data_IF_680000820329
#
_entry.id   IF_680000820329
#
_cell.length_a   1.000
_cell.length_b   1.000
_cell.length_c   1.000
_cell.angle_alpha   90.00
_cell.angle_beta   90.00
_cell.angle_gamma   90.00
#
_symmetry.space_group_name_H-M   'P 1'
#
loop_
_entity.id
_entity.type
_entity.pdbx_description
1 polymer ?
#
# COMPACT_ATOMS: atom_id res chain seq x y z
N UNK A 1 40.66 8.87 1.28
CA UNK A 1 39.07 9.00 1.76
C UNK A 1 38.33 7.78 1.32
N UNK A 2 37.94 7.21 2.05
CA UNK A 2 36.90 5.97 1.82
C UNK A 2 35.97 6.29 1.55
N UNK A 3 35.30 6.48 0.88
CA UNK A 3 33.58 6.50 0.99
C UNK A 3 33.20 5.21 1.31
N UNK A 4 32.91 5.13 3.05
CA UNK A 4 32.01 3.97 2.94
C UNK A 4 30.75 3.72 2.25
N UNK A 5 30.83 2.30 1.40
CA UNK A 5 30.10 1.62 0.56
C UNK A 5 28.44 0.99 1.58
N UNK A 6 27.90 2.36 2.34
CA UNK A 6 27.10 2.36 3.23
C UNK A 6 25.94 1.64 1.94
N UNK A 7 25.21 0.37 1.73
CA UNK A 7 24.65 -0.03 0.66
C UNK A 7 23.13 0.88 1.07
N UNK A 8 22.68 1.10 -0.18
CA UNK A 8 21.51 1.91 -0.01
C UNK A 8 20.23 1.03 0.72
N UNK A 9 19.49 1.66 0.71
CA UNK A 9 18.25 0.97 1.60
C UNK A 9 17.23 0.72 -0.08
N UNK A 10 16.85 -0.55 0.36
CA UNK A 10 16.30 -1.19 -0.69
C UNK A 10 14.64 -1.00 0.02
N UNK A 11 13.45 -0.45 -1.07
CA UNK A 11 12.27 -0.01 -0.64
C UNK A 11 11.51 -0.32 -1.25
N UNK A 12 10.34 -1.59 -0.76
CA UNK A 12 9.49 -2.21 -1.89
C UNK A 12 8.27 -1.51 -1.45
N UNK A 13 7.65 -0.80 -2.02
CA UNK A 13 6.57 -0.42 -2.31
C UNK A 13 5.30 -0.52 -2.74
N UNK A 14 4.26 -0.85 -2.23
CA UNK A 14 3.06 -1.22 -3.38
C UNK A 14 2.06 -0.01 -3.14
N UNK A 15 1.34 0.37 -4.24
CA UNK A 15 0.58 1.37 -4.74
C UNK A 15 -0.90 1.01 -5.51
N UNK A 16 -1.63 1.76 -5.80
CA UNK A 16 -3.06 2.05 -6.35
C UNK A 16 -4.11 1.04 -5.96
N UNK A 17 -5.15 0.30 -6.65
CA UNK A 17 -5.75 -0.26 -6.17
C UNK A 17 -5.61 -1.98 -6.77
N UNK A 18 -6.47 -3.02 -6.36
CA UNK A 18 -6.45 -4.22 -7.16
C UNK A 18 -7.46 -4.58 -7.72
N UNK A 19 -8.13 -5.18 -8.80
CA UNK A 19 -9.23 -5.34 -9.52
C UNK A 19 -9.22 -6.68 -9.62
N UNK A 20 -10.49 -6.89 -9.01
CA UNK A 20 -10.97 -8.78 -8.62
C UNK A 20 -12.52 -8.78 -9.68
N UNK A 21 -11.82 -9.37 -11.44
CA UNK A 21 -12.70 -9.75 -12.22
C UNK A 21 -13.90 -10.77 -11.74
N UNK A 22 -15.11 -9.89 -12.20
CA UNK A 22 -16.21 -11.05 -12.28
C UNK A 22 -16.61 -11.53 -13.30
N UNK A 23 -16.15 -10.88 -14.75
CA UNK A 23 -15.64 -11.54 -16.00
C UNK A 23 -14.86 -10.29 -16.75
N UNK A 24 -14.76 -10.76 -18.20
CA UNK A 24 -13.70 -10.07 -18.99
C UNK A 24 -13.74 -8.29 -19.00
N UNK A 25 -14.86 -8.13 -18.36
CA UNK A 25 -15.59 -6.85 -18.63
C UNK A 25 -15.95 -5.68 -16.91
N UNK A 26 -16.32 -6.95 -16.30
CA UNK A 26 -16.68 -5.89 -14.93
C UNK A 26 -15.98 -6.71 -14.05
N UNK A 27 -15.26 -5.90 -12.73
CA UNK A 27 -14.41 -6.10 -11.84
C UNK A 27 -15.11 -5.22 -10.41
N UNK A 28 -14.80 -5.54 -9.45
CA UNK A 28 -14.65 -4.90 -8.03
C UNK A 28 -13.56 -4.48 -7.77
N UNK A 29 -13.23 -3.07 -7.30
CA UNK A 29 -11.91 -2.68 -6.54
C UNK A 29 -12.60 -1.15 -5.86
N UNK A 30 -11.18 -1.14 -5.14
CA UNK A 30 -11.05 -0.39 -4.03
C UNK A 30 -11.14 1.68 -5.12
N UNK A 31 -11.40 2.22 -4.67
CA UNK A 31 -11.62 4.19 -5.50
C UNK A 31 -10.36 4.67 -5.12
N UNK A 32 -8.77 3.93 -4.85
CA UNK A 32 -7.46 4.28 -4.93
C UNK A 32 -6.94 5.05 -6.68
N UNK A 33 -6.44 6.05 -6.30
CA UNK A 33 -5.54 6.94 -7.55
C UNK A 33 -3.88 6.49 -6.90
N UNK A 34 -3.16 5.92 -6.33
CA UNK A 34 -2.00 5.55 -6.17
C UNK A 34 -1.25 6.76 -5.70
N UNK A 35 -1.43 7.98 -5.90
CA UNK A 35 -1.16 9.30 -5.10
C UNK A 35 0.11 8.95 -4.32
N UNK A 36 -0.36 8.71 -3.16
CA UNK A 36 0.46 8.30 -2.05
C UNK A 36 1.48 7.81 -2.41
N UNK A 37 1.62 6.37 -2.79
CA UNK A 37 3.02 5.54 -2.86
C UNK A 37 3.56 5.97 -3.87
N UNK A 38 3.14 6.66 -4.25
CA UNK A 38 3.67 6.88 -5.78
C UNK A 38 4.60 8.13 -5.48
N UNK A 39 3.95 8.94 -4.64
CA UNK A 39 4.35 10.18 -3.69
C UNK A 39 5.69 9.70 -2.72
N UNK A 40 5.48 8.36 -2.47
CA UNK A 40 6.70 7.79 -1.28
C UNK A 40 7.56 7.15 -2.03
N UNK A 41 7.12 6.72 -3.23
CA UNK A 41 8.54 6.50 -3.90
C UNK A 41 9.00 7.04 -4.23
N UNK A 42 8.78 8.69 -5.03
CA UNK A 42 9.11 9.43 -5.43
C UNK A 42 10.39 10.36 -4.37
N UNK A 43 9.75 10.50 -2.85
CA UNK A 43 10.58 10.77 -1.80
C UNK A 43 11.55 9.92 -1.44
N UNK A 44 11.54 8.49 -1.48
CA UNK A 44 12.50 7.78 -0.72
C UNK A 44 13.42 7.81 -1.90
N UNK A 45 13.26 7.63 -3.47
CA UNK A 45 14.58 7.47 -4.54
C UNK A 45 15.35 9.17 -4.39
N UNK A 46 14.88 10.36 -4.06
CA UNK A 46 15.31 11.88 -3.60
C UNK A 46 16.16 11.48 -2.30
N UNK A 47 15.71 10.46 -1.38
CA UNK A 47 16.80 10.09 -0.04
C UNK A 47 17.20 9.48 -0.65
N UNK A 48 18.19 8.66 -2.04
CA UNK A 48 18.96 7.91 -1.90
C UNK A 48 18.25 6.10 -2.15
N UNK A 49 17.25 5.58 -2.06
CA UNK A 49 16.83 4.93 -1.36
C UNK A 49 16.77 3.62 -3.27
N UNK A 50 16.82 2.86 -3.29
CA UNK A 50 16.27 2.04 -4.39
C UNK A 50 15.02 1.23 -4.37
N UNK A 51 13.96 1.75 -5.24
CA UNK A 51 12.82 1.94 -5.24
C UNK A 51 12.45 0.64 -5.69
N UNK A 52 11.69 -0.29 -5.50
CA UNK A 52 10.99 -1.50 -6.07
C UNK A 52 9.39 -0.99 -5.86
N UNK A 53 9.23 -1.05 -6.95
CA UNK A 53 7.18 -0.15 -7.14
C UNK A 53 6.33 -1.14 -7.07
N UNK A 54 5.53 -2.13 -6.67
CA UNK A 54 4.46 -3.28 -7.25
C UNK A 54 3.21 -1.99 -7.17
N UNK A 55 2.57 -1.78 -8.60
CA UNK A 55 1.32 -1.01 -8.42
C UNK A 55 0.18 -1.51 -9.67
N UNK A 56 -1.06 -1.60 -8.95
CA UNK A 56 -1.98 -1.85 -9.33
C UNK A 56 -2.49 -0.62 -10.47
N UNK A 57 -3.54 -1.08 -11.37
CA UNK A 57 -4.27 0.16 -12.66
C UNK A 57 -4.18 1.53 -11.65
N UNK A 58 -3.42 2.40 -12.27
CA UNK A 58 -3.41 3.85 -12.23
C UNK A 58 -3.19 4.69 -13.32
N UNK A 59 -3.26 6.06 -13.24
CA UNK A 59 -2.74 6.71 -14.28
C UNK A 59 -2.05 7.26 -14.19
N UNK A 60 -0.69 7.37 -13.21
CA UNK A 60 0.12 7.87 -13.17
C UNK A 60 1.55 7.56 -13.61
N UNK A 61 2.49 8.54 -14.07
CA UNK A 61 3.66 8.37 -14.49
C UNK A 61 4.74 7.56 -13.80
N UNK A 62 5.56 6.53 -13.84
CA UNK A 62 6.58 5.81 -13.36
C UNK A 62 7.71 6.93 -13.05
N UNK A 63 7.46 6.67 -11.58
CA UNK A 63 8.77 7.74 -10.51
C UNK A 63 10.17 7.63 -11.24
N UNK A 64 10.98 8.44 -11.74
CA UNK A 64 11.90 8.26 -12.80
C UNK A 64 13.31 7.36 -11.54
N UNK A 65 13.75 6.44 -11.63
CA UNK A 65 14.21 5.37 -10.91
C UNK A 65 13.45 4.58 -10.01
N UNK A 66 12.71 4.53 -9.99
CA UNK A 66 12.18 3.08 -9.48
C UNK A 66 12.48 2.28 -10.79
N UNK A 67 12.12 0.69 -10.24
CA UNK A 67 11.52 -0.58 -11.02
C UNK A 67 10.05 -0.70 -10.71
N UNK A 68 9.35 -0.41 -11.76
CA UNK A 68 7.78 -0.35 -11.48
C UNK A 68 7.51 -1.81 -11.91
N UNK A 69 6.66 -2.40 -10.94
CA UNK A 69 6.02 -3.73 -11.48
C UNK A 69 4.22 -3.99 -11.74
N UNK A 70 3.81 -3.51 -12.37
CA UNK A 70 2.59 -3.81 -12.59
C UNK A 70 2.39 -4.50 -12.64
N UNK A 71 0.61 -4.52 -11.62
CA UNK A 71 -0.06 -5.75 -11.29
C UNK A 71 -1.53 -5.44 -11.54
N UNK A 72 -2.91 -6.21 -11.51
CA UNK A 72 -4.08 -6.41 -11.81
C UNK A 72 -4.68 -6.81 -10.45
N UNK A 73 -4.25 -8.09 -9.84
CA UNK A 73 -5.39 -8.85 -9.18
C UNK A 73 -4.32 -8.39 -7.59
N UNK A 74 -5.30 -8.82 -6.34
CA UNK A 74 -4.77 -9.08 -5.19
C UNK A 74 -3.12 -10.27 -5.20
N UNK A 75 -3.84 -11.05 -5.68
CA UNK A 75 -3.03 -12.37 -6.15
C UNK A 75 -2.10 -12.42 -6.88
N UNK A 76 -1.97 -11.66 -7.93
CA UNK A 76 -0.39 -11.26 -8.69
C UNK A 76 0.41 -9.86 -7.91
N UNK A 77 -0.09 -9.11 -7.29
CA UNK A 77 0.71 -8.12 -5.92
C UNK A 77 1.25 -8.98 -4.81
N UNK A 78 0.34 -10.01 -4.51
CA UNK A 78 0.88 -10.61 -3.31
C UNK A 78 2.34 -12.06 -3.84
N UNK A 79 2.07 -12.23 -4.61
CA UNK A 79 3.39 -13.62 -5.91
C UNK A 79 4.74 -12.09 -5.97
N UNK A 80 4.31 -10.78 -6.49
CA UNK A 80 5.02 -9.94 -6.56
C UNK A 80 6.07 -9.23 -5.49
N UNK A 81 5.23 -8.96 -4.29
CA UNK A 81 5.75 -8.89 -3.28
C UNK A 81 6.48 -9.53 -2.11
N UNK A 82 5.98 -11.23 -2.43
CA UNK A 82 6.38 -11.96 -1.79
C UNK A 82 7.81 -12.52 -2.87
N UNK A 83 8.14 -12.05 -4.02
CA UNK A 83 9.17 -12.86 -4.73
C UNK A 83 10.51 -11.17 -4.30
N UNK A 84 10.09 -10.19 -3.94
CA UNK A 84 10.91 -9.25 -3.46
C UNK A 84 11.01 -8.92 -2.02
N UNK A 85 10.43 -9.43 -1.13
CA UNK A 85 10.55 -9.45 0.21
C UNK A 85 11.80 -9.28 1.21
N UNK A 86 12.54 -10.76 0.53
CA UNK A 86 13.66 -11.39 1.48
C UNK A 86 14.87 -10.62 0.83
N UNK A 87 14.86 -9.39 -0.03
CA UNK A 87 15.63 -8.64 -0.41
C UNK A 87 15.77 -7.04 -0.47
N UNK A 88 14.46 -6.95 0.42
CA UNK A 88 14.02 -5.57 0.73
C UNK A 88 14.58 -5.48 1.97
N UNK A 89 14.65 -4.04 2.46
CA UNK A 89 15.12 -3.64 3.96
C UNK A 89 14.04 -2.76 4.62
N UNK A 90 13.01 -2.57 3.88
CA UNK A 90 11.64 -1.80 4.19
C UNK A 90 10.68 -1.72 2.88
N UNK A 91 9.36 -2.72 3.80
CA UNK A 91 8.28 -3.24 2.72
C UNK A 91 7.22 -1.71 3.19
N UNK A 92 6.30 -1.00 2.29
CA UNK A 92 5.60 0.30 2.44
C UNK A 92 4.45 -0.03 1.50
N UNK A 93 3.61 -0.64 2.47
CA UNK A 93 2.25 -1.15 1.82
C UNK A 93 1.31 -0.26 1.99
N UNK A 94 1.01 0.51 0.31
CA UNK A 94 -0.04 1.36 0.68
C UNK A 94 -0.90 1.14 -0.58
N UNK A 95 -1.17 0.23 -0.95
CA UNK A 95 -1.66 -0.48 -2.23
C UNK A 95 -3.19 -0.35 -1.32
N UNK A 96 -4.19 -0.09 -1.94
CA UNK A 96 -5.79 -0.44 -1.67
C UNK A 96 -6.09 -1.88 -1.81
N UNK A 97 -5.44 -3.08 -1.60
CA UNK A 97 -5.61 -4.27 -2.11
C UNK A 97 -7.40 -5.09 -1.95
N UNK A 98 -8.13 -5.28 -2.71
CA UNK A 98 -9.59 -5.79 -2.37
C UNK A 98 -9.75 -7.43 -1.16
N UNK A 99 -9.82 -7.04 -0.48
CA UNK A 99 -10.44 -7.98 0.94
C UNK A 99 -10.61 -9.30 0.24
N UNK A 100 -11.55 -9.17 -0.77
CA UNK A 100 -12.14 -10.17 -1.82
C UNK A 100 -12.70 -10.37 -3.27
N UNK A 101 -12.15 -11.35 -3.15
CA UNK A 101 -12.67 -11.50 -4.51
C UNK A 101 -13.47 -12.79 -4.97
N UNK A 102 -14.30 -12.74 -6.30
CA UNK A 102 -15.39 -13.91 -6.66
C UNK A 102 -14.71 -15.23 -6.74
N UNK A 103 -15.67 -16.28 -6.24
CA UNK A 103 -15.37 -17.62 -6.27
C UNK A 103 -15.08 -17.97 -7.65
N UNK A 104 -16.50 -17.22 -8.63
CA UNK A 104 -16.26 -17.68 -9.84
C UNK A 104 -16.09 -16.42 -10.60
N UNK A 105 -15.04 -16.87 -11.61
CA UNK A 105 -14.44 -15.61 -12.80
C UNK A 105 -15.11 -16.30 -14.17
N UNK A 106 -16.33 -15.68 -14.58
CA UNK A 106 -16.49 -15.81 -15.93
C UNK A 106 -16.03 -15.51 -16.90
N UNK A 107 -15.47 -16.67 -17.67
CA UNK A 107 -14.51 -16.51 -19.04
C UNK A 107 -15.19 -15.61 -20.16
N UNK A 108 -16.90 -15.14 -19.88
CA UNK A 108 -17.79 -14.80 -21.44
C UNK A 108 -18.04 -13.55 -20.03
N UNK A 109 -18.49 -12.49 -21.07
CA UNK A 109 -19.46 -11.42 -20.11
C UNK A 109 -21.02 -12.08 -19.97
N UNK A 110 -21.31 -11.91 -18.84
CA UNK A 110 -22.77 -12.26 -18.48
C UNK A 110 -23.99 -11.54 -19.08
N UNK A 111 -24.68 -12.18 -19.73
CA UNK A 111 -25.46 -11.70 -20.14
C UNK A 111 -26.87 -11.05 -19.44
N UNK A 112 -27.70 -9.70 -19.68
CA UNK A 112 -28.84 -9.23 -19.43
C UNK A 112 -29.85 -9.84 -19.25
N UNK A 113 -29.58 -11.49 -18.52
CA UNK A 113 -31.09 -11.85 -18.71
C UNK A 113 -31.86 -12.17 -17.78
N UNK A 114 -31.52 -11.66 -15.92
CA UNK A 114 -32.16 -12.10 -15.05
C UNK A 114 -32.01 -10.76 -14.14
N UNK A 115 -33.47 -10.76 -13.58
CA UNK A 115 -33.21 -9.37 -12.81
C UNK A 115 -32.86 -9.50 -11.43
N UNK A 116 -31.85 -10.28 -11.32
CA UNK A 116 -30.83 -9.74 -10.15
C UNK A 116 -29.44 -10.61 -10.52
N UNK A 117 -28.57 -10.41 -9.68
CA UNK A 117 -27.05 -11.46 -10.03
C UNK A 117 -26.49 -11.49 -8.66
N UNK A 118 -26.43 -12.32 -8.44
CA UNK A 118 -25.74 -13.00 -6.74
C UNK A 118 -24.53 -13.32 -7.03
N UNK A 119 -23.26 -12.57 -6.38
CA UNK A 119 -21.64 -12.79 -6.64
C UNK A 119 -21.46 -13.44 -5.45
N UNK A 120 -21.01 -15.23 -5.33
CA UNK A 120 -20.42 -15.51 -3.94
C UNK A 120 -18.79 -15.26 -4.23
N UNK A 121 -18.09 -14.61 -2.54
CA UNK A 121 -17.08 -14.20 -2.75
C UNK A 121 -16.56 -14.67 -2.13
N UNK A 122 -15.02 -15.03 -1.63
CA UNK A 122 -14.11 -15.55 -1.04
C UNK A 122 -12.85 -14.27 -0.54
N UNK A 123 -11.98 -14.75 1.00
CA UNK A 123 -11.07 -13.73 1.12
C UNK A 123 -9.73 -13.96 0.22
N UNK A 124 -9.09 -12.62 -0.03
CA UNK A 124 -7.97 -12.58 -0.78
C UNK A 124 -6.60 -12.72 0.56
N UNK A 125 -5.42 -12.61 0.05
CA UNK A 125 -4.63 -13.05 0.80
C UNK A 125 -4.16 -12.01 1.73
N UNK A 126 -4.06 -11.51 2.72
CA UNK A 126 -3.71 -10.81 3.73
C UNK A 126 -2.21 -10.58 3.40
N UNK A 127 -1.74 -9.77 3.02
CA UNK A 127 -0.40 -9.74 1.94
C UNK A 127 0.51 -9.23 3.02
N UNK A 128 0.12 -8.22 4.22
CA UNK A 128 0.27 -6.85 4.99
C UNK A 128 0.72 -7.96 6.05
N UNK A 129 -0.20 -9.14 6.37
CA UNK A 129 0.14 -9.86 7.40
C UNK A 129 0.91 -11.08 7.53
N UNK A 130 0.97 -11.85 5.89
CA UNK A 130 1.85 -12.97 5.83
C UNK A 130 3.14 -12.25 5.64
N UNK A 131 3.51 -10.90 4.82
CA UNK A 131 4.90 -10.31 5.02
C UNK A 131 5.34 -10.53 6.49
N UNK A 132 4.77 -9.52 7.64
CA UNK A 132 5.10 -8.66 8.78
C UNK A 132 5.41 -10.20 9.66
N UNK A 133 4.75 -11.54 9.27
CA UNK A 133 4.73 -12.52 10.22
C UNK A 133 6.13 -13.23 9.44
N UNK A 134 6.47 -12.85 8.33
CA UNK A 134 7.65 -13.73 7.92
C UNK A 134 8.97 -12.63 7.92
N UNK A 135 8.42 -11.28 8.37
CA UNK A 135 9.52 -10.91 8.25
C UNK A 135 11.26 -10.81 9.87
N UNK A 136 12.34 -10.50 8.95
CA UNK A 136 13.82 -11.01 9.80
C UNK A 136 14.21 -10.08 10.19
N UNK A 137 14.66 -8.87 9.66
CA UNK A 137 14.92 -7.81 9.75
C UNK A 137 14.44 -6.10 9.01
N UNK A 138 13.32 -6.72 8.30
CA UNK A 138 12.75 -5.58 7.54
C UNK A 138 11.94 -4.86 7.99
N UNK A 139 11.86 -3.80 7.95
CA UNK A 139 10.52 -2.82 8.62
C UNK A 139 9.36 -2.74 7.86
N UNK A 140 8.15 -2.99 8.18
CA UNK A 140 7.05 -3.16 7.93
C UNK A 140 5.94 -1.95 8.02
N UNK A 141 5.71 -0.97 7.27
CA UNK A 141 5.00 -0.19 7.24
C UNK A 141 3.64 -0.47 6.15
N UNK A 142 2.57 -0.39 7.38
CA UNK A 142 1.39 -0.98 6.91
C UNK A 142 0.42 0.67 6.34
N UNK A 143 -0.68 0.73 6.06
CA UNK A 143 -1.45 1.68 6.08
C UNK A 143 -3.07 1.39 6.32
N UNK A 144 -3.93 2.20 7.35
CA UNK A 144 -4.92 2.06 7.40
C UNK A 144 -5.81 3.61 7.25
N UNK A 145 -7.14 3.00 6.22
CA UNK A 145 -7.84 4.19 5.99
C UNK A 145 -9.24 3.73 6.42
N UNK A 146 -10.03 4.47 7.99
CA UNK A 146 -10.96 4.40 8.19
C UNK A 146 -12.03 5.74 8.36
N UNK A 147 -12.95 5.67 8.91
CA UNK A 147 -14.27 6.31 8.34
C UNK A 147 -14.14 6.70 10.30
N UNK A 148 -13.88 5.88 11.09
CA UNK A 148 -14.50 6.41 12.72
C UNK A 148 -13.72 5.37 13.16
N UNK A 149 -13.11 5.66 14.47
CA UNK A 149 -12.36 5.24 15.49
C UNK A 149 -10.67 5.11 14.97
N UNK A 150 -10.08 5.97 14.01
CA UNK A 150 -9.38 5.60 13.33
C UNK A 150 -7.86 5.14 13.99
N UNK A 151 -7.48 6.07 15.46
CA UNK A 151 -6.37 5.28 15.99
C UNK A 151 -6.64 4.45 16.72
N UNK A 152 -8.17 3.89 17.40
CA UNK A 152 -8.11 2.77 17.71
C UNK A 152 -7.52 1.61 17.14
N UNK A 153 -8.42 1.18 15.48
CA UNK A 153 -8.17 0.61 14.32
C UNK A 153 -6.84 0.46 14.04
N UNK A 154 -6.25 1.66 13.98
CA UNK A 154 -4.38 1.28 13.70
C UNK A 154 -4.05 0.67 14.45
N UNK A 155 -4.06 1.34 15.82
CA UNK A 155 -3.01 0.23 16.79
C UNK A 155 -3.67 -0.91 16.86
N UNK A 156 -4.89 -1.29 16.61
CA UNK A 156 -5.32 -2.78 16.59
C UNK A 156 -4.42 -3.07 15.32
N UNK A 157 -4.61 -2.61 14.40
CA UNK A 157 -4.10 -3.25 13.34
C UNK A 157 -2.24 -3.15 13.22
N UNK A 158 -1.63 -2.49 13.71
CA UNK A 158 -0.21 -2.24 13.83
C UNK A 158 -0.09 -3.33 14.80
N UNK A 159 -0.59 -3.76 16.07
CA UNK A 159 -0.35 -5.11 16.92
C UNK A 159 -0.81 -6.29 16.66
N UNK A 160 -2.16 -6.77 15.86
CA UNK A 160 -2.57 -8.18 15.13
C UNK A 160 -1.72 -8.29 14.04
N UNK A 161 -0.63 -7.23 13.38
CA UNK A 161 -0.33 -7.88 12.44
C UNK A 161 1.58 -7.65 12.26
N UNK A 162 1.40 -7.71 14.16
CA UNK A 162 2.93 -6.88 13.96
C UNK A 162 3.80 -6.19 13.54
N UNK A 163 3.27 -5.05 13.28
CA UNK A 163 4.13 -3.95 12.25
C UNK A 163 5.23 -3.40 12.95
N UNK A 164 5.84 -2.53 12.41
CA UNK A 164 6.44 -1.52 13.06
C UNK A 164 6.30 -0.48 12.96
N UNK A 165 5.57 0.10 11.68
CA UNK A 165 4.75 1.47 11.75
C UNK A 165 3.46 0.91 11.25
N UNK A 166 2.25 1.95 11.51
CA UNK A 166 1.82 2.18 10.81
C UNK A 166 0.92 3.42 10.58
N UNK A 167 0.31 3.47 9.21
CA UNK A 167 -0.19 5.20 9.03
C UNK A 167 -1.86 5.31 8.95
N UNK A 168 -2.37 5.98 9.87
CA UNK A 168 -3.52 5.67 10.43
C UNK A 168 -4.06 7.01 9.45
N UNK A 169 -4.44 6.68 8.37
CA UNK A 169 -5.55 7.72 7.27
C UNK A 169 -7.24 7.98 7.66
N UNK A 170 -8.05 9.47 8.02
CA UNK A 170 -9.14 9.12 8.09
C UNK A 170 -10.20 9.65 7.01
N UNK A 171 -10.72 9.11 6.15
CA UNK A 171 -11.31 9.33 4.88
C UNK A 171 -12.35 9.34 4.97
N UNK A 172 -13.82 10.11 4.23
CA UNK A 172 -14.72 10.22 4.40
C UNK A 172 -15.00 11.56 4.39
N UNK A 173 -14.24 12.41 5.48
CA UNK A 173 -14.34 14.20 5.42
C UNK A 173 -14.29 14.72 3.82
N UNK A 174 -15.06 16.03 3.48
CA UNK A 174 -14.38 17.01 2.34
C UNK A 174 -13.20 17.39 2.69
N UNK A 175 -12.34 16.90 1.38
CA UNK A 175 -11.43 17.49 0.88
C UNK A 175 -10.10 16.86 1.42
N UNK A 176 -10.62 15.08 2.17
CA UNK A 176 -9.86 14.44 2.40
C UNK A 176 -10.00 12.97 1.59
N UNK A 177 -8.85 12.05 1.53
CA UNK A 177 -8.67 10.46 0.87
C UNK A 177 -8.63 10.46 -0.08
N UNK A 178 -8.45 9.17 -1.25
CA UNK A 178 -7.60 8.32 -1.83
C UNK A 178 -7.80 9.57 -3.33
N UNK A 179 -8.59 10.86 -3.62
CA UNK A 179 -8.79 11.12 -4.78
C UNK A 179 -7.64 13.03 -4.56
N UNK A 180 -8.05 13.37 -3.42
CA UNK A 180 -7.40 14.72 -2.70
C UNK A 180 -5.71 14.69 -3.16
N UNK A 181 -5.45 15.55 -3.08
CA UNK A 181 -3.67 15.96 -2.99
C UNK A 181 -3.44 16.66 -2.27
N UNK A 182 -4.29 16.93 -1.23
CA UNK A 182 -3.60 17.16 0.30
C UNK A 182 -4.20 15.68 0.96
N UNK A 183 -3.43 15.71 2.58
CA UNK A 183 -3.70 14.60 3.42
C UNK A 183 -3.53 14.85 4.99
N UNK A 184 -3.79 14.08 5.97
CA UNK A 184 -3.76 14.38 7.34
C UNK A 184 -3.04 13.10 8.03
N UNK A 185 -2.58 12.59 8.56
CA UNK A 185 -2.33 11.40 8.45
C UNK A 185 -1.45 11.39 10.16
N UNK A 186 -1.79 9.88 10.79
CA UNK A 186 -1.13 9.79 12.02
C UNK A 186 0.19 8.63 11.71
N UNK A 187 1.38 8.80 12.36
CA UNK A 187 2.07 7.80 11.98
C UNK A 187 2.42 7.35 13.57
N UNK A 188 2.00 6.01 13.59
CA UNK A 188 2.53 5.26 14.78
C UNK A 188 3.34 4.52 15.21
N UNK A 189 4.06 4.14 15.60
CA UNK A 189 5.08 3.17 16.13
C UNK A 189 4.72 2.11 17.27
N UNK A 190 5.35 0.93 16.78
CA UNK A 190 5.09 -0.44 17.44
C UNK A 190 5.24 0.29 18.93
N UNK A 191 6.36 1.01 19.48
CA UNK A 191 6.74 1.34 20.75
C UNK A 191 5.43 2.14 21.58
N UNK A 192 4.58 2.41 20.55
CA UNK A 192 3.43 3.06 20.93
C UNK A 192 4.02 4.50 20.46
N UNK A 193 5.09 5.73 20.14
CA UNK A 193 4.67 6.71 19.93
C UNK A 193 4.30 6.99 18.75
N UNK A 194 4.03 8.38 18.35
CA UNK A 194 3.20 8.74 17.03
C UNK A 194 3.83 9.98 16.89
N UNK A 195 3.28 10.28 15.51
CA UNK A 195 3.81 11.92 15.11
C UNK A 195 2.65 12.05 13.97
N UNK A 196 1.71 13.33 14.08
CA UNK A 196 0.48 13.84 13.15
C UNK A 196 1.89 14.59 11.98
N UNK A 197 1.58 13.98 11.04
CA UNK A 197 1.60 14.82 9.84
C UNK A 197 0.90 15.24 8.85
N UNK A 198 1.07 16.37 8.28
CA UNK A 198 -0.22 17.43 7.86
C UNK A 198 -1.13 18.36 8.94
N UNK A 199 -1.95 18.77 8.12
CA UNK A 199 -2.12 18.88 6.65
C UNK A 199 -1.76 19.22 5.64
N UNK A 200 -1.23 19.06 4.99
CA UNK A 200 0.19 19.01 3.48
C UNK A 200 -0.27 18.23 2.43
N UNK A 201 0.25 18.29 1.54
CA UNK A 201 0.32 17.71 0.32
C UNK A 201 0.75 16.49 0.21
N UNK A 202 0.60 15.54 -0.69
CA UNK A 202 0.95 14.04 -0.35
C UNK A 202 2.58 13.67 -0.48
N UNK A 203 3.21 14.86 -1.01
CA UNK A 203 4.06 14.99 -1.64
C UNK A 203 5.13 15.05 0.19
N UNK A 204 4.29 16.39 0.67
CA UNK A 204 5.19 16.80 2.03
C UNK A 204 5.25 16.10 2.80
N UNK A 205 3.80 15.04 3.35
CA UNK A 205 3.84 13.91 4.16
C UNK A 205 4.75 12.85 4.01
N UNK A 206 4.88 12.52 2.66
CA UNK A 206 5.86 11.52 1.84
C UNK A 206 7.41 11.76 2.33
N UNK A 207 7.86 12.86 2.14
CA UNK A 207 9.26 13.17 2.41
C UNK A 207 9.50 13.35 3.91
N UNK A 208 8.55 13.67 4.78
CA UNK A 208 8.64 13.23 6.38
C UNK A 208 8.68 11.95 6.62
N UNK A 209 7.63 11.28 6.34
CA UNK A 209 7.18 9.79 6.56
C UNK A 209 8.59 9.34 6.11
N UNK A 210 9.33 9.21 4.70
CA UNK A 210 10.51 8.61 4.48
C UNK A 210 11.59 9.05 5.55
N UNK A 211 11.51 10.34 6.46
CA UNK A 211 12.87 10.40 6.85
C UNK A 211 12.36 9.48 8.74
N UNK A 212 11.18 9.68 8.93
CA UNK A 212 10.78 8.93 10.31
C UNK A 212 10.57 7.55 9.78
N UNK A 213 10.68 6.86 8.98
CA UNK A 213 10.46 5.27 8.80
C UNK A 213 12.16 4.67 8.36
N UNK A 214 12.73 5.60 8.23
CA UNK A 214 14.28 4.72 8.07
C UNK A 214 14.69 3.84 8.48
N UNK A 215 15.00 3.10 7.90
CA UNK A 215 15.45 1.68 8.77
C UNK A 215 16.82 2.41 9.38
N UNK A 216 17.21 2.04 10.87
CA UNK A 216 18.14 1.83 11.68
C UNK A 216 19.15 0.53 11.52
N UNK A 217 20.39 0.96 10.53
CA UNK A 217 21.36 0.28 10.06
C UNK A 217 21.74 -0.59 11.28
#
# INVERSE_FOLDING_TARGET
MLMSNASSIRCLITAGPTREFIDPVRYISNPSTGKMGFSIAKAAIEAGWNVDLVAGPVALEEPKGSILYPVMTAEEMFHQVDALFDACDILIMTAAVCDFRPVIHHTHKEKKGVASMNIEFERTADILKIMSERKAQQTVVGFSAETRDVVSYAKEKLASKKLDYIVANEVGKVGSGFAADTNEVLLIAANGSSVKLGPSTKSAIAEELIQLVTPLK
#
